data_IF_322835537168
#
_entry.id   IF_322835537168
#
_cell.length_a   1.000
_cell.length_b   1.000
_cell.length_c   1.000
_cell.angle_alpha   90.00
_cell.angle_beta   90.00
_cell.angle_gamma   90.00
#
_symmetry.space_group_name_H-M   'P 1'
#
loop_
_entity.id
_entity.type
_entity.pdbx_description
1 polymer ?
#
# COMPACT_ATOMS: atom_id res chain seq x y z
N UNK A 1 -0.81 13.73 -9.96
CA UNK A 1 -0.32 13.84 -8.47
C UNK A 1 -1.23 13.35 -7.56
N UNK A 2 -2.13 12.45 -6.66
CA UNK A 2 -3.15 12.47 -5.73
C UNK A 2 -2.93 14.10 -5.16
N UNK A 3 -3.85 14.87 -5.21
CA UNK A 3 -3.68 16.22 -4.04
C UNK A 3 -3.84 15.71 -2.63
N UNK A 4 -2.58 16.00 -2.00
CA UNK A 4 -2.56 15.17 -0.74
C UNK A 4 -3.27 16.20 0.60
N UNK A 5 -4.33 17.00 -0.46
CA UNK A 5 -5.43 18.25 0.11
C UNK A 5 -6.57 17.24 0.95
N UNK A 6 -7.23 16.30 0.60
CA UNK A 6 -7.98 15.32 0.98
C UNK A 6 -7.85 14.03 1.09
N UNK A 7 -6.74 13.56 1.98
CA UNK A 7 -6.45 12.37 2.75
C UNK A 7 -7.52 12.69 3.62
N UNK A 8 -8.47 11.92 3.80
CA UNK A 8 -9.57 11.74 5.14
C UNK A 8 -8.67 11.49 5.74
N UNK A 9 -8.82 12.20 7.47
CA UNK A 9 -7.88 11.84 8.77
C UNK A 9 -8.58 10.35 8.85
N UNK A 10 -9.60 9.67 8.27
CA UNK A 10 -9.89 8.45 8.86
C UNK A 10 -8.95 7.51 7.92
N UNK A 11 -7.92 8.18 6.97
CA UNK A 11 -7.34 6.90 6.37
C UNK A 11 -5.85 6.66 6.59
N UNK A 12 -5.35 5.83 6.59
CA UNK A 12 -3.91 5.33 7.20
C UNK A 12 -3.42 5.11 5.68
N UNK A 13 -1.82 5.16 5.55
CA UNK A 13 -1.39 4.69 4.32
C UNK A 13 -0.11 3.95 4.64
N UNK A 14 -0.04 2.92 4.25
CA UNK A 14 1.23 1.86 4.59
C UNK A 14 1.72 1.75 3.46
N UNK A 15 3.53 1.45 2.69
CA UNK A 15 3.63 0.77 1.74
C UNK A 15 4.23 -0.44 2.48
N UNK A 16 4.68 -1.31 1.81
CA UNK A 16 5.43 -2.47 2.22
C UNK A 16 6.14 -2.97 0.74
N UNK A 17 7.66 -3.08 0.97
CA UNK A 17 8.57 -3.31 0.10
C UNK A 17 9.03 -4.91 0.38
N UNK A 18 9.07 -6.02 -0.35
CA UNK A 18 9.83 -7.33 0.04
C UNK A 18 10.71 -7.53 -1.39
N UNK A 19 10.89 -6.72 -2.23
CA UNK A 19 12.01 -7.02 -3.44
C UNK A 19 12.41 -5.16 -3.24
N UNK A 20 14.08 -5.18 -3.90
CA UNK A 20 14.61 -4.29 -4.23
C UNK A 20 14.89 -4.41 -6.21
N UNK A 21 15.20 -3.44 -6.59
CA UNK A 21 15.01 -3.30 -8.39
C UNK A 21 16.07 -4.16 -8.99
N UNK A 22 16.88 -5.49 -7.98
CA UNK A 22 17.31 -6.16 -8.88
C UNK A 22 16.47 -7.51 -8.56
N UNK A 23 15.29 -7.50 -7.70
CA UNK A 23 14.68 -8.95 -7.43
C UNK A 23 15.08 -9.42 -6.20
N UNK A 24 15.95 -8.53 -5.32
CA UNK A 24 17.25 -9.18 -3.99
C UNK A 24 15.89 -8.88 -2.73
N UNK A 25 15.73 -9.52 -1.51
CA UNK A 25 14.73 -8.96 -0.91
C UNK A 25 15.24 -7.86 -0.36
N UNK A 26 14.09 -7.25 -0.21
CA UNK A 26 14.01 -5.34 0.32
C UNK A 26 15.33 -5.33 1.55
N UNK A 27 16.02 -4.18 1.33
CA UNK A 27 16.53 -3.71 3.03
C UNK A 27 16.33 -2.66 3.34
N UNK A 28 16.59 -2.06 4.72
CA UNK A 28 16.72 -0.90 5.00
C UNK A 28 17.12 0.52 4.52
N UNK A 29 18.43 -0.30 4.13
CA UNK A 29 19.17 1.09 3.19
C UNK A 29 18.22 1.44 1.85
N UNK A 30 17.76 0.39 1.38
CA UNK A 30 16.81 0.92 -0.33
C UNK A 30 15.96 1.19 0.22
N UNK A 31 14.46 1.11 1.64
CA UNK A 31 13.61 1.46 1.98
C UNK A 31 13.78 2.87 1.98
N UNK A 32 15.17 3.44 2.68
CA UNK A 32 15.45 4.80 2.91
C UNK A 32 15.62 5.61 1.49
N UNK A 33 16.56 4.99 0.73
CA UNK A 33 16.49 5.29 -0.34
C UNK A 33 15.23 6.04 -1.09
N UNK A 34 14.50 5.15 -1.41
CA UNK A 34 12.99 4.89 -2.01
C UNK A 34 12.39 6.01 -0.92
N UNK A 35 12.65 5.53 -0.28
CA UNK A 35 11.50 6.96 0.59
C UNK A 35 12.00 8.38 0.61
N UNK A 36 13.42 8.79 0.41
CA UNK A 36 13.84 10.24 0.20
C UNK A 36 13.74 10.32 -1.23
N UNK A 37 13.85 9.19 -2.61
CA UNK A 37 14.04 10.19 -3.36
C UNK A 37 12.33 10.14 -4.20
N UNK A 38 11.14 9.77 -3.33
CA UNK A 38 9.73 9.93 -3.69
C UNK A 38 9.33 10.92 -2.81
N UNK A 39 9.84 11.03 -2.05
CA UNK A 39 9.11 12.02 -1.32
C UNK A 39 8.31 11.04 -0.28
N UNK A 40 8.41 9.90 -0.04
CA UNK A 40 6.78 9.24 0.70
C UNK A 40 7.02 9.79 2.22
N UNK A 41 5.96 10.30 2.69
CA UNK A 41 5.84 10.58 3.80
C UNK A 41 4.88 9.72 5.22
N UNK A 42 4.20 8.79 4.58
CA UNK A 42 3.93 7.59 5.48
C UNK A 42 4.58 6.37 5.46
N UNK A 43 4.67 5.78 6.44
CA UNK A 43 5.16 4.26 7.36
C UNK A 43 5.32 3.39 5.90
N UNK A 44 6.13 3.14 5.59
CA UNK A 44 7.44 2.64 4.92
C UNK A 44 7.61 0.63 5.70
N UNK A 45 7.11 -0.20 5.44
CA UNK A 45 7.77 -1.70 5.84
C UNK A 45 8.73 -2.34 5.18
N UNK A 46 9.29 -3.41 5.71
CA UNK A 46 9.81 -4.08 4.59
C UNK A 46 9.07 -5.57 5.22
N UNK A 47 8.79 -6.37 3.96
CA UNK A 47 8.84 -8.05 3.70
C UNK A 47 9.51 -8.47 3.54
N UNK A 48 11.26 -9.26 3.28
CA UNK A 48 11.67 -9.45 2.73
C UNK A 48 11.80 -11.06 2.60
N UNK A 49 10.89 -11.56 3.37
CA UNK A 49 11.26 -12.65 2.76
C UNK A 49 9.66 -13.31 2.91
N UNK A 50 8.72 -12.15 1.93
CA UNK A 50 7.86 -12.46 0.92
C UNK A 50 6.30 -13.03 1.89
N UNK A 51 6.34 -12.64 3.34
CA UNK A 51 5.33 -12.89 3.89
C UNK A 51 3.35 -12.54 3.68
N UNK A 52 3.66 -11.39 3.07
CA UNK A 52 2.69 -11.20 2.68
C UNK A 52 2.01 -11.38 1.18
N UNK A 53 2.86 -12.92 0.62
CA UNK A 53 2.67 -13.88 -0.04
C UNK A 53 1.19 -14.74 -0.16
N UNK A 54 0.88 -14.22 1.32
CA UNK A 54 -0.60 -15.05 1.32
C UNK A 54 -1.35 -14.36 1.00
N UNK A 55 -1.66 -12.98 0.60
CA UNK A 55 -2.37 -12.11 0.04
C UNK A 55 -2.25 -12.19 -1.33
N UNK A 56 -1.08 -12.12 -2.24
CA UNK A 56 -0.85 -11.88 -3.26
C UNK A 56 0.12 -12.63 -3.77
N UNK A 57 0.47 -13.06 -5.39
CA UNK A 57 1.43 -13.24 -6.01
C UNK A 57 2.49 -12.04 -6.33
N UNK A 58 3.50 -12.73 -6.17
CA UNK A 58 4.74 -11.35 -6.53
C UNK A 58 5.25 -10.95 -7.84
N UNK A 59 4.06 -11.51 -8.79
CA UNK A 59 3.54 -11.28 -9.92
C UNK A 59 2.60 -10.53 -9.51
N UNK A 60 1.98 -10.06 -8.93
CA UNK A 60 0.81 -9.28 -8.89
C UNK A 60 1.27 -7.69 -8.27
N UNK A 61 2.57 -7.57 -8.44
CA UNK A 61 2.89 -6.07 -8.30
C UNK A 61 2.62 -4.87 -8.83
N UNK A 62 2.05 -3.80 -8.90
CA UNK A 62 1.86 -3.18 -7.61
C UNK A 62 1.08 -3.84 -7.12
N UNK A 63 0.22 -4.65 -5.47
CA UNK A 63 -1.16 -4.66 -4.90
C UNK A 63 -1.31 -3.79 -4.16
N UNK A 64 -2.65 -3.55 -4.32
CA UNK A 64 -3.06 -2.56 -3.07
C UNK A 64 -3.95 -3.42 -2.68
N UNK A 65 -4.32 -3.13 -1.00
CA UNK A 65 -5.45 -3.93 -0.54
C UNK A 65 -6.34 -2.24 0.45
N UNK A 66 -7.40 -2.41 0.64
CA UNK A 66 -7.89 -1.91 1.66
C UNK A 66 -8.34 -2.39 2.92
N UNK A 67 -8.02 -2.34 3.97
CA UNK A 67 -8.08 -3.05 5.57
C UNK A 67 -9.08 -2.33 6.28
N UNK A 68 -10.39 -2.65 6.65
CA UNK A 68 -11.12 -2.40 8.23
C UNK A 68 -10.52 -2.51 9.03
N UNK A 69 -10.24 -1.22 9.90
CA UNK A 69 -9.67 -1.60 10.95
C UNK A 69 -10.15 -2.33 12.12
N UNK A 70 -11.25 -2.07 12.24
CA UNK A 70 -12.16 -2.48 13.14
C UNK A 70 -12.59 -3.93 13.76
N UNK A 71 -12.33 -4.86 12.54
CA UNK A 71 -12.70 -5.86 12.31
C UNK A 71 -11.25 -7.14 11.63
N UNK A 72 -10.22 -6.21 11.06
CA UNK A 72 -9.06 -6.44 10.25
C UNK A 72 -9.43 -7.33 9.09
N UNK A 73 -10.09 -7.05 8.24
CA UNK A 73 -10.89 -7.87 7.33
C UNK A 73 -10.25 -7.18 5.91
N UNK A 74 -9.99 -8.18 4.89
CA UNK A 74 -9.68 -6.84 3.76
C UNK A 74 -10.81 -6.66 3.11
N UNK A 75 -11.28 -5.39 2.93
CA UNK A 75 -12.35 -4.55 2.35
C UNK A 75 -12.68 -4.98 1.09
N UNK A 76 -11.46 -4.58 -0.05
CA UNK A 76 -10.97 -4.46 -1.47
C UNK A 76 -9.50 -4.31 -1.26
N UNK A 77 -9.10 -4.86 -2.65
CA UNK A 77 -7.90 -5.72 -3.21
C UNK A 77 -7.98 -5.46 -4.65
N UNK A 78 -6.74 -5.22 -5.19
CA UNK A 78 -6.41 -4.44 -6.77
C UNK A 78 -4.79 -5.04 -6.89
N UNK A 79 -4.50 -5.20 -8.42
CA UNK A 79 -3.29 -4.85 -8.89
C UNK A 79 -3.23 -3.80 -9.53
N UNK A 80 -1.91 -2.95 -10.32
CA UNK A 80 -1.82 -2.20 -10.80
C UNK A 80 -1.86 -0.34 -10.38
N UNK A 81 -1.79 0.14 -11.08
CA UNK A 81 -2.03 1.57 -10.76
C UNK A 81 -3.73 2.18 -11.19
N UNK A 82 -4.96 1.69 -9.77
CA UNK A 82 -5.95 1.45 -9.85
C UNK A 82 -6.23 2.50 -8.76
N UNK A 83 -5.58 4.04 -8.32
CA UNK A 83 -5.92 5.09 -8.02
C UNK A 83 -7.57 5.45 -7.91
N UNK A 84 -7.99 5.66 -9.16
CA UNK A 84 -9.94 6.02 -9.25
C UNK A 84 -10.16 4.96 -8.22
N UNK A 85 -10.44 3.66 -8.18
CA UNK A 85 -11.20 2.63 -8.07
C UNK A 85 -11.08 2.69 -6.50
N UNK A 86 -9.48 2.48 -6.20
CA UNK A 86 -9.34 2.84 -4.57
C UNK A 86 -10.03 4.14 -3.79
N UNK A 87 -10.17 5.13 -4.78
CA UNK A 87 -11.38 6.20 -4.24
C UNK A 87 -12.26 6.10 -3.94
N UNK A 88 -13.10 5.37 -5.01
CA UNK A 88 -14.28 5.41 -4.77
C UNK A 88 -14.75 4.28 -4.15
N UNK A 89 -13.88 3.01 -3.77
CA UNK A 89 -13.81 2.04 -2.42
C UNK A 89 -13.82 2.72 -0.76
N UNK A 90 -13.31 3.52 -0.90
CA UNK A 90 -13.39 4.71 0.13
C UNK A 90 -13.57 5.94 0.51
N UNK A 91 -14.61 5.92 -0.82
CA UNK A 91 -15.80 6.52 -0.40
C UNK A 91 -17.42 6.02 0.09
N UNK A 92 -17.16 5.02 -1.02
CA UNK A 92 -18.83 3.82 -0.17
C UNK A 92 -18.27 3.25 0.79
N UNK A 93 -16.74 2.71 1.52
CA UNK A 93 -16.95 2.20 2.58
C UNK A 93 -17.75 3.20 3.81
N UNK A 94 -16.89 4.62 3.48
CA UNK A 94 -17.49 5.52 4.73
C UNK A 94 -18.80 5.67 4.69
N UNK A 95 -19.52 6.10 3.13
CA UNK A 95 -21.43 6.68 2.96
C UNK A 95 -22.34 5.34 3.34
N UNK A 96 -21.21 4.12 3.68
CA UNK A 96 -22.26 2.95 4.79
C UNK A 96 -22.47 2.96 6.31
N UNK A 97 -21.78 4.21 6.85
CA UNK A 97 -21.46 4.02 8.17
C UNK A 97 -22.17 5.13 9.00
#
# INVERSE_FOLDING_TARGET
>A
MIDAGSIDERVAFVDILFEDDDYKPATEAFAKQWATQLGIKFPLLLDPTFKMGKYFDRAAVPFNMLVELDTMKVYFATTGAAFALIGQQIQAFFANR
#
